data_IF_213738941799
#
_entry.id   IF_213738941799
#
_cell.length_a   1.000
_cell.length_b   1.000
_cell.length_c   1.000
_cell.angle_alpha   90.00
_cell.angle_beta   90.00
_cell.angle_gamma   90.00
#
_symmetry.space_group_name_H-M   'P 1'
#
loop_
_entity.id
_entity.type
_entity.pdbx_description
1 polymer ?
#
# COMPACT_ATOMS: atom_id res chain seq x y z
N UNK A 1 -5.32 30.49 -2.39
CA UNK A 1 -4.00 30.71 -2.47
C UNK A 1 -4.03 30.04 -4.36
N UNK A 2 -3.61 31.31 -5.16
CA UNK A 2 -3.71 30.56 -6.80
C UNK A 2 -2.78 29.44 -6.65
N UNK A 3 -3.11 28.72 -7.33
CA UNK A 3 -2.55 27.63 -8.40
C UNK A 3 -1.76 28.12 -9.39
N UNK A 4 -0.61 27.70 -9.35
CA UNK A 4 0.28 28.37 -10.71
C UNK A 4 0.10 27.46 -11.55
N UNK A 5 -0.71 28.35 -12.69
CA UNK A 5 -1.18 27.49 -13.93
C UNK A 5 0.64 26.75 -14.84
N UNK A 6 0.80 25.67 -14.73
CA UNK A 6 1.74 24.58 -15.10
C UNK A 6 1.76 25.16 -16.67
N UNK A 7 3.06 25.15 -17.31
CA UNK A 7 3.47 25.88 -18.53
C UNK A 7 2.96 24.74 -19.84
N UNK A 8 2.61 24.72 -21.08
CA UNK A 8 2.00 23.82 -21.58
C UNK A 8 3.61 23.14 -21.79
N UNK A 9 4.75 23.63 -21.84
CA UNK A 9 5.81 22.21 -21.68
C UNK A 9 6.14 21.06 -20.76
N UNK A 10 5.59 21.69 -19.63
CA UNK A 10 5.39 21.48 -18.12
C UNK A 10 4.43 20.21 -18.65
N UNK A 11 3.35 20.47 -19.05
CA UNK A 11 1.90 19.78 -19.35
C UNK A 11 2.74 18.54 -20.25
N UNK A 12 2.86 18.79 -21.51
CA UNK A 12 3.84 17.83 -22.13
C UNK A 12 4.47 16.93 -21.72
N UNK A 13 5.67 17.26 -20.92
CA UNK A 13 6.69 16.45 -20.00
C UNK A 13 5.88 15.92 -19.14
N UNK A 14 4.80 16.32 -18.44
CA UNK A 14 3.82 14.83 -17.48
C UNK A 14 3.50 13.60 -18.72
N UNK A 15 2.47 14.44 -19.35
CA UNK A 15 1.77 13.66 -20.17
C UNK A 15 2.75 12.33 -20.69
N UNK A 16 3.83 12.24 -21.51
CA UNK A 16 4.93 12.05 -21.68
C UNK A 16 5.18 11.09 -20.40
N UNK A 17 5.55 11.22 -19.93
CA UNK A 17 5.78 10.57 -18.65
C UNK A 17 4.57 9.32 -18.30
N UNK A 18 3.24 10.06 -18.43
CA UNK A 18 2.40 9.45 -17.95
C UNK A 18 2.01 8.10 -19.20
N UNK A 19 2.62 8.28 -20.47
CA UNK A 19 2.13 7.17 -21.58
C UNK A 19 3.49 6.47 -21.02
N UNK A 20 4.81 6.75 -20.33
CA UNK A 20 5.83 5.98 -20.42
C UNK A 20 5.33 4.58 -19.18
N UNK A 21 4.73 5.49 -18.35
CA UNK A 21 4.43 4.50 -17.13
C UNK A 21 3.47 3.65 -17.82
N UNK A 22 2.21 3.99 -18.41
CA UNK A 22 1.51 3.38 -18.82
C UNK A 22 1.86 1.99 -19.65
N UNK A 23 3.06 2.56 -20.53
CA UNK A 23 2.88 1.05 -21.57
C UNK A 23 4.44 0.19 -20.83
N UNK A 24 4.66 0.72 -19.28
CA UNK A 24 5.65 0.03 -18.59
C UNK A 24 4.58 -1.03 -17.69
N UNK A 25 3.69 -0.38 -17.11
CA UNK A 25 2.69 -1.32 -16.47
C UNK A 25 2.04 -2.32 -17.25
N UNK A 26 1.83 -2.34 -18.79
CA UNK A 26 1.96 -3.54 -19.64
C UNK A 26 3.11 -4.27 -19.75
N UNK A 27 4.20 -3.93 -19.84
CA UNK A 27 5.21 -4.72 -19.61
C UNK A 27 5.05 -5.51 -18.57
N UNK A 28 4.89 -4.92 -17.14
CA UNK A 28 4.99 -5.36 -15.85
C UNK A 28 3.73 -6.14 -16.07
N UNK A 29 3.03 -6.25 -16.51
CA UNK A 29 1.20 -7.48 -16.70
C UNK A 29 1.33 -8.73 -17.67
N UNK A 30 2.72 -8.54 -18.29
CA UNK A 30 3.21 -9.42 -19.72
C UNK A 30 3.97 -10.34 -18.94
N UNK A 31 5.38 -9.88 -18.32
CA UNK A 31 6.25 -10.69 -17.54
C UNK A 31 6.91 -10.30 -16.70
N UNK A 32 6.21 -9.71 -15.80
CA UNK A 32 6.67 -8.88 -14.00
C UNK A 32 7.46 -7.82 -14.60
N UNK A 33 8.48 -7.73 -13.59
CA UNK A 33 9.30 -6.82 -13.46
C UNK A 33 10.77 -6.85 -14.15
N UNK A 34 11.02 -8.27 -14.24
CA UNK A 34 11.81 -8.50 -15.89
C UNK A 34 11.50 -8.35 -16.94
N UNK A 35 10.79 -8.08 -17.57
CA UNK A 35 10.03 -7.82 -18.82
C UNK A 35 9.98 -6.30 -18.75
N UNK A 36 10.10 -5.79 -18.00
CA UNK A 36 10.13 -3.79 -17.94
C UNK A 36 11.14 -3.65 -19.06
N UNK A 37 11.67 -2.86 -20.27
CA UNK A 37 12.71 -2.73 -20.92
C UNK A 37 12.47 -1.43 -21.45
N UNK A 38 13.60 -0.25 -21.42
CA UNK A 38 13.12 1.29 -21.23
C UNK A 38 13.19 1.20 -22.98
N UNK A 39 13.53 0.43 -23.88
CA UNK A 39 14.31 0.41 -25.55
C UNK A 39 13.22 0.30 -25.94
N UNK A 40 12.37 -0.96 -25.54
CA UNK A 40 11.10 -1.07 -25.77
C UNK A 40 9.90 -0.25 -25.82
N UNK A 41 9.76 -0.04 -24.48
CA UNK A 41 9.10 1.17 -24.05
C UNK A 41 9.53 2.60 -25.10
N UNK A 42 11.19 3.12 -25.31
CA UNK A 42 10.86 4.47 -25.98
C UNK A 42 10.42 4.08 -27.70
N UNK A 43 10.79 2.74 -28.22
CA UNK A 43 10.08 2.33 -30.12
C UNK A 43 9.13 2.61 -29.34
N UNK A 44 7.78 2.01 -28.60
CA UNK A 44 6.37 2.59 -28.76
C UNK A 44 5.71 3.86 -28.43
N UNK A 45 6.29 4.52 -27.68
CA UNK A 45 6.41 6.03 -27.72
C UNK A 45 6.47 7.07 -28.41
N UNK A 46 7.22 6.38 -29.57
CA UNK A 46 8.18 6.55 -30.62
C UNK A 46 9.27 7.96 -30.15
N UNK A 47 9.63 7.65 -29.04
CA UNK A 47 11.10 8.29 -29.01
C UNK A 47 12.35 7.29 -29.00
N UNK A 48 13.50 8.05 -29.46
CA UNK A 48 14.79 7.69 -29.37
C UNK A 48 15.10 7.00 -27.78
N UNK A 49 16.24 5.81 -28.10
CA UNK A 49 16.69 5.75 -26.26
C UNK A 49 16.88 7.14 -25.65
N UNK A 50 17.84 7.48 -26.13
CA UNK A 50 18.44 8.91 -25.28
C UNK A 50 17.27 9.64 -25.07
N UNK A 51 15.85 9.93 -25.58
CA UNK A 51 15.37 10.92 -25.07
C UNK A 51 14.28 10.42 -24.25
N UNK A 52 14.01 8.88 -23.99
CA UNK A 52 13.36 8.59 -23.10
C UNK A 52 14.33 8.57 -21.79
N UNK A 53 15.24 8.70 -21.51
CA UNK A 53 16.33 8.90 -20.73
C UNK A 53 16.32 10.03 -20.14
N UNK A 54 16.03 11.27 -20.79
CA UNK A 54 15.65 12.68 -20.46
C UNK A 54 14.49 12.53 -19.56
N UNK A 55 13.42 11.62 -19.30
CA UNK A 55 11.88 11.08 -18.32
C UNK A 55 12.41 10.47 -17.96
N UNK A 56 13.56 9.47 -17.48
CA UNK A 56 13.46 8.34 -16.78
C UNK A 56 15.44 7.86 -16.97
N UNK A 57 16.16 8.32 -15.78
CA UNK A 57 17.36 7.98 -15.76
C UNK A 57 17.61 6.57 -15.89
N UNK A 58 16.95 5.63 -15.28
CA UNK A 58 17.35 4.23 -15.19
C UNK A 58 16.03 3.50 -15.44
N UNK A 59 16.09 1.92 -15.42
CA UNK A 59 14.49 1.22 -15.21
C UNK A 59 14.45 1.29 -13.31
N UNK A 60 15.36 1.37 -13.28
CA UNK A 60 14.91 1.80 -11.32
C UNK A 60 14.39 2.84 -10.98
N UNK A 61 14.94 3.61 -11.67
CA UNK A 61 14.07 4.96 -11.65
C UNK A 61 12.83 4.91 -12.34
N UNK A 62 12.28 4.40 -12.92
CA UNK A 62 11.00 4.15 -13.47
C UNK A 62 10.24 2.99 -12.90
N UNK A 63 10.77 2.17 -11.72
CA UNK A 63 10.27 1.33 -11.39
C UNK A 63 9.84 1.77 -9.95
N UNK A 64 10.82 2.92 -9.50
CA UNK A 64 10.31 3.69 -8.22
C UNK A 64 9.46 4.78 -8.55
N UNK A 65 9.20 5.05 -9.57
CA UNK A 65 7.86 6.08 -9.59
C UNK A 65 6.51 5.14 -10.17
N UNK A 66 6.60 4.15 -10.13
CA UNK A 66 5.42 3.06 -10.44
C UNK A 66 5.17 2.69 -9.01
N UNK A 67 6.25 2.11 -8.21
CA UNK A 67 6.26 2.03 -6.94
C UNK A 67 4.96 2.76 -5.95
N UNK A 68 5.80 4.83 -6.34
CA UNK A 68 4.89 5.78 -5.38
C UNK A 68 4.08 5.51 -6.20
N UNK A 69 3.56 5.78 -7.24
CA UNK A 69 2.03 5.91 -7.67
C UNK A 69 1.30 4.38 -7.16
N UNK A 70 1.55 3.27 -7.00
CA UNK A 70 1.21 2.53 -6.57
C UNK A 70 0.96 2.36 -4.81
N UNK A 71 1.82 3.15 -4.27
CA UNK A 71 1.26 3.35 -2.87
C UNK A 71 0.89 4.50 -2.95
N UNK A 72 -0.09 5.55 -3.59
CA UNK A 72 -0.13 6.55 -3.48
C UNK A 72 -1.84 6.25 -3.88
N UNK A 73 -2.01 5.36 -5.13
CA UNK A 73 -3.51 5.04 -5.48
C UNK A 73 -4.10 4.35 -4.33
N UNK A 74 -3.30 3.40 -3.80
CA UNK A 74 -3.77 2.14 -2.38
C UNK A 74 -4.51 3.06 -1.75
N UNK A 75 -3.26 3.98 -0.79
CA UNK A 75 -3.29 5.61 -0.17
C UNK A 75 -4.68 5.98 -0.28
N UNK A 76 -4.97 6.43 -1.44
CA UNK A 76 -6.05 7.00 -1.79
C UNK A 76 -7.60 5.94 -1.56
N UNK A 77 -7.34 4.88 -2.34
CA UNK A 77 -8.51 3.70 -2.38
C UNK A 77 -8.52 3.72 -0.47
N UNK A 78 -7.81 3.33 0.21
CA UNK A 78 -8.56 3.18 1.91
C UNK A 78 -8.66 4.52 2.39
N UNK A 79 -7.91 5.86 1.83
CA UNK A 79 -8.71 7.09 2.74
C UNK A 79 -10.06 7.34 2.04
N UNK A 80 -10.39 7.24 0.75
CA UNK A 80 -12.02 6.87 0.32
C UNK A 80 -12.60 6.10 1.13
N UNK A 81 -12.31 4.97 1.59
CA UNK A 81 -12.98 3.86 2.56
C UNK A 81 -13.06 4.37 3.59
N UNK A 82 -12.03 5.44 4.39
CA UNK A 82 -12.00 5.60 5.99
C UNK A 82 -13.03 6.78 5.81
N UNK A 83 -12.89 8.11 4.75
CA UNK A 83 -14.28 8.96 5.07
C UNK A 83 -15.56 8.89 4.36
N UNK A 84 -15.91 7.90 4.03
CA UNK A 84 -16.63 7.04 3.73
C UNK A 84 -17.74 6.38 5.04
N UNK A 85 -16.77 6.54 6.47
CA UNK A 85 -17.28 6.32 7.71
C UNK A 85 -18.33 7.09 7.95
N UNK A 86 -19.40 6.38 8.72
CA UNK A 86 -20.23 7.11 9.58
C UNK A 86 -19.32 7.55 10.89
N UNK A 87 -19.55 8.43 11.30
CA UNK A 87 -19.39 8.87 12.79
C UNK A 87 -18.75 7.76 13.76
N UNK A 88 -19.94 7.20 14.01
CA UNK A 88 -20.23 6.22 15.00
C UNK A 88 -19.93 4.48 14.97
N UNK A 89 -19.23 4.70 13.38
CA UNK A 89 -18.38 3.21 13.28
C UNK A 89 -17.81 2.14 13.90
N UNK A 90 -18.45 1.74 14.68
CA UNK A 90 -17.74 0.99 15.63
C UNK A 90 -15.83 0.48 14.91
N UNK A 91 -14.76 -0.11 15.80
CA UNK A 91 -13.62 -0.19 15.09
C UNK A 91 -13.46 -1.68 14.95
N UNK A 92 -14.29 -2.53 14.75
CA UNK A 92 -14.54 -3.78 13.74
C UNK A 92 -14.92 -3.47 12.43
N UNK A 93 -16.04 -2.30 12.21
CA UNK A 93 -16.57 -2.64 10.75
C UNK A 93 -15.48 -1.25 10.38
N UNK A 94 -14.63 -0.77 10.80
CA UNK A 94 -13.90 0.25 10.17
C UNK A 94 -12.80 -0.25 9.94
N UNK A 95 -12.26 -1.56 10.17
CA UNK A 95 -11.64 -2.84 9.88
C UNK A 95 -11.52 -3.68 8.54
N UNK A 96 -13.21 -3.71 8.68
CA UNK A 96 -13.59 -4.60 7.58
C UNK A 96 -13.73 -3.30 6.35
N UNK A 97 -13.98 -2.63 6.64
CA UNK A 97 -14.07 -1.75 4.89
C UNK A 97 -12.60 -0.96 5.06
N UNK A 98 -11.74 -0.85 5.65
CA UNK A 98 -10.12 -1.17 5.16
C UNK A 98 -9.85 -1.86 3.98
N UNK A 99 -10.16 -3.55 4.80
CA UNK A 99 -9.09 -4.64 4.14
C UNK A 99 -10.04 -4.43 2.98
N UNK A 100 -11.34 -4.32 3.01
CA UNK A 100 -12.36 -4.82 1.48
C UNK A 100 -11.75 -3.69 1.01
N UNK A 101 -11.36 -2.39 0.62
CA UNK A 101 -10.86 -1.63 0.05
C UNK A 101 -9.37 -1.84 -0.46
N UNK A 102 -8.50 -2.27 0.52
CA UNK A 102 -7.29 -2.88 0.11
C UNK A 102 -7.29 -4.11 -0.74
N UNK A 103 -8.19 -4.71 -0.46
CA UNK A 103 -8.37 -5.91 -1.36
C UNK A 103 -9.02 -5.64 -2.87
N UNK A 104 -10.16 -4.66 -2.98
CA UNK A 104 -10.82 -4.04 -4.19
C UNK A 104 -9.82 -3.65 -4.94
N UNK A 105 -8.68 -2.66 -4.33
CA UNK A 105 -8.16 -2.34 -5.21
C UNK A 105 -6.40 -3.06 -5.59
N UNK A 106 -6.35 -4.66 -4.96
CA UNK A 106 -5.09 -5.04 -5.10
C UNK A 106 -6.41 -5.98 -6.44
N UNK A 107 -7.02 -6.77 -6.42
CA UNK A 107 -7.93 -7.41 -7.62
C UNK A 107 -7.93 -6.87 -9.25
N UNK A 108 -8.04 -5.15 -8.81
CA UNK A 108 -8.60 -4.72 -9.59
C UNK A 108 -7.20 -4.08 -10.42
N UNK A 109 -6.29 -4.01 -9.70
CA UNK A 109 -5.13 -3.50 -10.23
C UNK A 109 -4.05 -4.87 -9.71
N UNK A 110 -3.59 -6.14 -10.04
CA UNK A 110 -2.87 -7.54 -9.89
C UNK A 110 -1.52 -7.00 -10.19
N UNK A 111 -0.93 -6.29 -11.10
CA UNK A 111 0.46 -6.15 -11.70
C UNK A 111 1.08 -5.28 -10.86
N UNK A 112 0.26 -4.53 -10.48
CA UNK A 112 0.19 -2.94 -9.68
C UNK A 112 0.75 -3.62 -7.95
N UNK A 113 -0.28 -4.57 -7.48
CA UNK A 113 0.06 -4.78 -6.39
C UNK A 113 1.24 -6.09 -6.14
N UNK A 114 1.63 -6.50 -6.90
CA UNK A 114 2.56 -7.59 -7.18
C UNK A 114 4.19 -6.79 -7.07
N UNK A 115 3.85 -5.78 -7.96
CA UNK A 115 4.91 -4.67 -7.87
C UNK A 115 5.47 -3.86 -6.71
N UNK A 116 4.85 -3.83 -5.57
CA UNK A 116 4.95 -3.41 -4.38
C UNK A 116 4.64 -4.42 -3.39
N UNK A 117 3.88 -5.99 -3.18
CA UNK A 117 3.90 -6.66 -2.21
C UNK A 117 4.82 -8.13 -2.76
N UNK A 118 4.96 -8.15 -4.20
CA UNK A 118 5.22 -9.65 -4.16
C UNK A 118 6.60 -9.88 -4.35
N UNK A 119 7.44 -10.39 -5.29
CA UNK A 119 8.96 -10.62 -5.39
C UNK A 119 9.81 -9.66 -5.24
N UNK A 120 10.87 -9.27 -4.60
CA UNK A 120 11.81 -8.39 -4.72
C UNK A 120 12.01 -8.32 -5.72
N UNK A 121 12.51 -7.15 -6.45
CA UNK A 121 13.28 -6.78 -8.07
C UNK A 121 14.73 -7.17 -7.26
N UNK A 122 15.61 -8.22 -8.47
CA UNK A 122 16.74 -8.89 -8.21
C UNK A 122 17.58 -6.91 -8.17
N UNK A 123 18.47 -6.52 -7.63
CA UNK A 123 19.54 -5.74 -7.69
C UNK A 123 18.77 -4.61 -7.72
N UNK A 124 17.57 -4.15 -7.17
CA UNK A 124 16.62 -3.01 -7.18
C UNK A 124 16.60 -2.69 -5.17
N UNK A 125 16.85 -1.39 -4.97
CA UNK A 125 16.78 -0.66 -3.79
C UNK A 125 15.68 -0.09 -3.82
N UNK A 126 14.80 -0.15 -2.94
CA UNK A 126 13.77 1.39 -3.19
C UNK A 126 14.11 2.38 -2.26
N UNK A 127 14.10 3.56 -2.53
CA UNK A 127 14.45 4.44 -1.76
C UNK A 127 14.06 5.09 -0.65
N UNK A 128 14.34 5.48 0.26
CA UNK A 128 13.50 5.48 2.10
C UNK A 128 12.47 6.26 1.83
N UNK A 129 11.93 7.36 1.32
CA UNK A 129 10.63 7.74 0.81
C UNK A 129 9.25 7.03 0.09
N UNK A 130 9.82 5.82 0.12
CA UNK A 130 8.70 4.52 -0.34
C UNK A 130 8.10 3.79 0.99
N UNK A 131 8.70 4.14 1.93
CA UNK A 131 8.28 3.68 4.03
C UNK A 131 7.00 4.88 3.54
N UNK A 132 7.57 6.36 4.04
CA UNK A 132 6.48 6.78 4.00
C UNK A 132 4.96 6.85 3.10
N UNK A 133 5.39 6.67 2.04
CA UNK A 133 4.08 6.07 0.77
C UNK A 133 3.40 4.30 1.69
N UNK A 134 3.89 3.77 2.40
CA UNK A 134 3.32 2.94 2.71
C UNK A 134 2.94 3.46 4.20
N UNK A 135 3.40 4.09 5.06
CA UNK A 135 2.79 4.46 6.08
C UNK A 135 1.60 4.94 5.98
N UNK A 136 1.62 5.71 4.75
CA UNK A 136 0.29 6.62 4.12
C UNK A 136 -1.10 5.55 4.07
N UNK A 137 -0.91 3.99 3.51
CA UNK A 137 -1.40 3.20 3.98
C UNK A 137 -1.96 2.37 5.08
N UNK A 138 -1.38 2.88 5.97
CA UNK A 138 -1.27 1.89 7.34
C UNK A 138 -1.74 2.74 8.33
N UNK A 139 -1.72 4.39 8.08
CA UNK A 139 -2.12 5.14 8.83
C UNK A 139 -3.57 4.95 9.72
N UNK A 140 -4.41 4.84 8.31
CA UNK A 140 -6.36 4.72 8.47
C UNK A 140 -6.37 3.65 9.49
N UNK A 141 -5.38 2.50 9.94
CA UNK A 141 -5.97 1.50 10.30
C UNK A 141 -5.30 1.40 11.88
N UNK A 142 -4.93 2.74 12.04
CA UNK A 142 -3.98 2.76 13.52
C UNK A 142 -5.30 3.43 14.77
N UNK A 143 -6.27 3.76 14.30
CA UNK A 143 -7.62 4.74 15.05
C UNK A 143 -8.27 3.30 15.17
N UNK A 144 -8.38 2.31 14.36
CA UNK A 144 -9.92 1.03 14.73
C UNK A 144 -8.95 0.11 16.32
N UNK A 145 -7.51 0.69 16.33
CA UNK A 145 -7.02 -0.65 17.41
C UNK A 145 -6.37 0.38 19.00
N UNK A 146 -7.14 1.87 18.96
CA UNK A 146 -6.32 2.57 20.02
C UNK A 146 -7.03 2.49 21.12
N UNK A 147 -8.01 2.06 21.16
CA UNK A 147 -8.66 1.12 22.26
C UNK A 147 -8.76 -0.10 22.89
N UNK A 148 -8.27 -0.78 21.97
CA UNK A 148 -8.08 -2.08 21.90
C UNK A 148 -7.47 -2.59 22.98
N UNK A 149 -7.68 -3.76 23.36
CA UNK A 149 -7.18 -4.43 24.69
C UNK A 149 -6.83 -5.93 23.85
N UNK A 150 -4.98 -5.91 23.93
CA UNK A 150 -4.66 -7.06 23.47
C UNK A 150 -4.22 -8.51 24.06
N UNK A 151 -5.15 -9.51 23.79
CA UNK A 151 -4.99 -10.45 24.55
C UNK A 151 -3.87 -11.10 24.70
N UNK A 152 -3.65 -12.29 25.38
CA UNK A 152 -2.58 -12.42 25.88
C UNK A 152 -1.78 -13.21 24.36
N UNK A 153 -2.12 -13.39 23.77
CA UNK A 153 -1.72 -14.19 22.16
C UNK A 153 -0.81 -12.99 21.48
N UNK A 154 -1.29 -11.63 21.48
CA UNK A 154 -0.54 -10.74 20.99
C UNK A 154 0.07 -9.54 22.28
N UNK A 155 -0.01 -9.49 23.36
CA UNK A 155 0.58 -8.85 23.86
C UNK A 155 2.42 -8.97 24.12
N UNK A 156 2.84 -9.79 23.77
CA UNK A 156 4.45 -9.52 23.51
C UNK A 156 4.32 -8.82 22.38
N UNK A 157 3.33 -9.10 20.66
CA UNK A 157 3.80 -8.13 19.79
C UNK A 157 3.22 -6.30 19.92
N UNK A 158 2.14 -6.15 20.91
CA UNK A 158 2.08 -4.67 21.79
C UNK A 158 3.32 -3.97 22.05
N UNK A 159 3.70 -4.63 23.42
CA UNK A 159 4.70 -4.70 23.71
C UNK A 159 6.04 -4.04 23.29
N UNK A 160 6.29 -4.84 22.08
CA UNK A 160 7.24 -4.78 21.33
C UNK A 160 7.26 -3.46 20.44
N UNK A 161 5.85 -3.39 20.10
CA UNK A 161 5.83 -1.51 18.99
C UNK A 161 5.83 -1.54 20.20
N UNK A 162 5.41 -1.09 21.12
CA UNK A 162 5.34 -0.26 22.35
C UNK A 162 6.99 0.25 22.72
N UNK A 163 8.51 -0.49 22.93
CA UNK A 163 9.19 -0.48 22.63
C UNK A 163 9.70 0.70 21.87
N UNK A 164 9.18 -0.27 20.14
CA UNK A 164 9.80 0.55 19.19
C UNK A 164 9.50 1.84 18.80
N UNK A 165 8.64 2.58 19.34
CA UNK A 165 7.72 3.69 20.11
C UNK A 165 9.00 4.44 20.37
N UNK A 166 8.74 4.12 22.00
CA UNK A 166 9.86 4.96 22.85
C UNK A 166 11.23 5.29 22.23
N UNK A 167 11.79 3.97 21.57
CA UNK A 167 13.04 4.07 21.19
C UNK A 167 13.61 5.01 19.52
N UNK A 168 12.40 5.30 18.80
CA UNK A 168 11.47 5.46 17.34
C UNK A 168 10.94 6.85 17.56
N UNK A 169 11.61 8.59 17.34
CA UNK A 169 10.65 9.46 17.76
C UNK A 169 10.07 9.65 16.65
N UNK A 170 10.16 9.07 15.52
CA UNK A 170 9.44 9.80 14.05
C UNK A 170 8.47 8.83 14.25
N UNK A 171 8.71 7.12 14.72
CA UNK A 171 7.54 6.49 14.15
C UNK A 171 6.25 6.98 15.81
N UNK A 172 6.90 7.01 16.92
CA UNK A 172 5.89 7.47 17.43
C UNK A 172 5.34 9.00 17.22
N UNK A 173 5.79 9.89 17.08
CA UNK A 173 5.03 11.36 15.99
C UNK A 173 4.14 11.00 14.84
N UNK A 174 4.55 10.08 13.89
CA UNK A 174 3.71 9.72 12.95
C UNK A 174 2.41 8.84 13.67
N UNK A 175 2.86 7.52 14.64
CA UNK A 175 1.44 7.00 15.23
C UNK A 175 0.79 8.43 15.99
N UNK A 176 1.18 9.35 16.37
CA UNK A 176 0.20 10.14 17.24
C UNK A 176 -0.31 11.57 16.55
N UNK A 177 -0.33 11.18 15.03
CA UNK A 177 -1.01 11.84 14.28
C UNK A 177 -2.60 11.03 14.09
N UNK A 178 -2.47 9.90 14.52
CA UNK A 178 -3.86 8.90 13.93
C UNK A 178 -4.26 8.22 15.43
N UNK A 179 -3.70 8.15 16.49
CA UNK A 179 -4.11 8.08 18.13
C UNK A 179 -3.68 8.61 18.91
N UNK A 180 -4.60 8.62 20.18
CA UNK A 180 -3.68 9.57 21.00
C UNK A 180 -2.71 8.51 21.90
N UNK A 181 -1.70 9.68 22.50
CA UNK A 181 -0.79 9.69 23.38
C UNK A 181 -1.13 8.35 24.31
N UNK A 182 -0.15 6.94 24.38
CA UNK A 182 -0.37 6.17 25.08
C UNK A 182 -0.88 5.03 24.35
N UNK A 183 -1.98 5.08 23.67
CA UNK A 183 -2.22 3.68 22.60
C UNK A 183 -1.28 3.26 21.44
N UNK A 184 -0.27 3.96 21.18
CA UNK A 184 0.91 4.26 20.30
C UNK A 184 0.84 2.34 20.06
N UNK A 185 0.96 1.42 21.03
CA UNK A 185 2.36 0.35 21.16
C UNK A 185 0.61 -0.84 20.84
N UNK A 186 -0.52 -0.78 20.94
CA UNK A 186 -1.73 -0.99 20.70
C UNK A 186 -1.88 -0.76 19.25
N UNK A 187 -2.10 0.22 18.77
CA UNK A 187 -2.34 0.62 16.98
C UNK A 187 -1.55 0.28 16.41
N UNK A 188 -0.41 0.13 16.56
CA UNK A 188 0.76 -0.22 15.89
C UNK A 188 1.10 -1.55 15.57
N UNK A 189 0.23 -2.32 16.72
CA UNK A 189 0.53 -3.56 17.03
C UNK A 189 -0.63 -4.49 15.91
N UNK A 190 -1.99 -4.06 16.07
CA UNK A 190 -2.82 -4.09 15.53
C UNK A 190 -2.80 -3.84 13.97
N UNK A 191 -2.29 -2.66 13.85
CA UNK A 191 -2.20 -2.54 12.60
C UNK A 191 -1.20 -3.39 11.34
N UNK A 192 0.08 -3.55 11.95
CA UNK A 192 1.11 -4.95 11.72
C UNK A 192 0.35 -5.63 11.29
N UNK A 193 -0.24 -6.56 12.47
CA UNK A 193 -0.74 -8.00 12.22
C UNK A 193 -2.21 -8.09 11.11
N UNK A 194 -2.93 -6.79 10.97
CA UNK A 194 -3.72 -6.68 9.96
C UNK A 194 -2.99 -6.28 8.90
N UNK A 195 -1.93 -5.66 8.74
CA UNK A 195 -0.94 -5.98 7.15
C UNK A 195 -0.70 -7.36 7.36
N UNK A 196 -0.30 -7.89 7.67
CA UNK A 196 -0.23 -9.61 7.60
C UNK A 196 -1.10 -10.11 7.58
N UNK A 197 -2.20 -10.11 8.16
CA UNK A 197 -3.38 -11.12 7.60
C UNK A 197 -3.99 -10.65 5.99
N UNK A 198 -4.04 -9.40 5.43
CA UNK A 198 -4.59 -8.54 3.97
C UNK A 198 -3.47 -9.40 3.31
N UNK A 199 -2.30 -8.80 3.62
CA UNK A 199 -1.36 -9.23 2.77
C UNK A 199 -1.03 -10.92 2.34
N UNK A 200 -1.05 -11.74 3.39
CA UNK A 200 -0.98 -12.74 3.23
C UNK A 200 -2.42 -13.85 2.71
N UNK A 201 -3.56 -12.93 2.74
CA UNK A 201 -4.72 -13.69 1.73
C UNK A 201 -4.44 -13.01 0.56
N UNK A 202 -4.65 -11.40 0.11
CA UNK A 202 -4.42 -10.66 -0.85
C UNK A 202 -3.58 -11.43 -1.91
N UNK A 203 -1.94 -11.71 -1.48
CA UNK A 203 -1.19 -11.76 -1.78
C UNK A 203 -1.54 -13.29 -2.47
N UNK A 204 -2.29 -14.90 -1.83
CA UNK A 204 -2.76 -15.74 -2.10
C UNK A 204 -3.23 -15.63 -3.69
N UNK A 205 -4.43 -14.67 -3.22
CA UNK A 205 -5.93 -14.35 -4.25
C UNK A 205 -5.36 -13.96 -5.23
N UNK A 206 -4.53 -12.86 -5.32
CA UNK A 206 -3.93 -12.16 -6.87
C UNK A 206 -3.10 -12.98 -7.28
N UNK A 207 -2.20 -13.71 -6.78
CA UNK A 207 -1.18 -14.71 -7.15
C UNK A 207 -2.10 -15.94 -7.90
N UNK A 208 -3.20 -16.06 -7.89
CA UNK A 208 -4.10 -17.20 -8.39
C UNK A 208 -3.89 -18.44 -7.49
N UNK A 209 -3.09 -18.99 -6.29
CA UNK A 209 -3.33 -19.48 -5.26
C UNK A 209 -4.76 -20.42 -4.57
N UNK A 210 -5.59 -19.32 -4.76
CA UNK A 210 -6.74 -19.69 -4.28
C UNK A 210 -7.93 -20.63 -5.42
N UNK A 211 -7.55 -20.67 -6.62
CA UNK A 211 -7.82 -21.04 -8.02
C UNK A 211 -8.12 -22.46 -7.54
N UNK A 212 -9.94 -22.94 -7.67
CA UNK A 212 -9.72 -24.24 -7.80
C UNK A 212 -10.04 -25.20 -5.60
N UNK A 213 -9.93 -23.90 -5.08
CA UNK A 213 -9.74 -24.20 -3.52
C UNK A 213 -11.86 -24.68 -3.04
N UNK A 214 -12.52 -23.58 -3.58
CA UNK A 214 -13.90 -23.65 -3.75
C UNK A 214 -14.39 -22.45 -2.32
N UNK A 215 -13.57 -21.51 -2.42
CA UNK A 215 -13.60 -20.52 -1.52
C UNK A 215 -13.88 -19.01 -2.02
N UNK A 216 -13.93 -17.93 -1.53
CA UNK A 216 -13.89 -16.45 -1.71
C UNK A 216 -12.95 -16.14 -0.82
N UNK A 217 -11.91 -15.25 -1.53
CA UNK A 217 -10.92 -13.94 -0.82
C UNK A 217 -11.73 -13.71 -0.17
N UNK A 218 -12.83 -12.96 -0.53
CA UNK A 218 -13.66 -12.04 0.01
C UNK A 218 -13.74 -12.64 1.32
N UNK A 219 -14.87 -13.42 1.84
CA UNK A 219 -15.14 -14.08 2.91
C UNK A 219 -13.93 -14.61 4.10
N UNK A 220 -13.01 -15.12 3.50
CA UNK A 220 -11.69 -15.58 3.90
C UNK A 220 -10.91 -14.27 4.62
N UNK A 221 -10.68 -13.13 3.94
CA UNK A 221 -10.36 -11.83 4.84
C UNK A 221 -11.18 -11.46 5.57
N UNK A 222 -12.47 -11.35 5.76
CA UNK A 222 -13.30 -10.88 5.99
C UNK A 222 -13.46 -11.76 7.76
N UNK A 223 -13.20 -12.94 7.54
CA UNK A 223 -13.43 -13.84 8.70
C UNK A 223 -11.89 -13.96 9.70
N UNK A 224 -10.79 -13.35 8.91
CA UNK A 224 -9.58 -13.05 9.49
C UNK A 224 -9.59 -11.87 10.14
N UNK A 225 -10.11 -10.77 9.66
CA UNK A 225 -9.66 -9.17 10.48
C UNK A 225 -11.01 -9.17 11.47
N UNK A 226 -12.11 -10.50 11.51
CA UNK A 226 -13.08 -10.27 12.72
C UNK A 226 -12.12 -11.39 13.56
N UNK A 227 -11.55 -12.16 13.24
CA UNK A 227 -10.76 -12.73 14.09
C UNK A 227 -9.70 -12.03 15.05
N UNK A 228 -8.79 -11.30 14.03
CA UNK A 228 -7.62 -9.95 14.70
C UNK A 228 -8.33 -9.41 15.47
N UNK A 229 -9.62 -8.39 15.45
CA UNK A 229 -10.88 -7.76 15.91
C UNK A 229 -10.97 -8.08 17.41
N UNK A 230 -11.36 -9.63 17.39
CA UNK A 230 -11.55 -10.45 18.60
C UNK A 230 -10.39 -10.25 19.71
N UNK A 231 -9.17 -10.73 19.16
CA UNK A 231 -7.73 -10.87 19.62
C UNK A 231 -7.37 -9.15 20.60
N UNK A 232 -7.82 -8.04 19.86
CA UNK A 232 -7.92 -6.76 20.69
C UNK A 232 -9.43 -6.37 21.53
N UNK A 233 -10.44 -7.35 21.50
CA UNK A 233 -11.87 -6.72 22.27
C UNK A 233 -12.13 -5.60 21.56
N UNK A 234 -11.87 -5.71 20.26
CA UNK A 234 -12.83 -4.84 19.55
C UNK A 234 -14.26 -4.76 19.64
N UNK A 235 -15.00 -4.14 19.37
CA UNK A 235 -16.88 -4.00 19.66
C UNK A 235 -16.77 -4.25 17.94
#
# INVERSE_FOLDING_TARGET
MTGTARSPRARYREQTRAEIKEIALRQLAEGGTAAVALTRIAKEVGLSGPALYRYFDSRDALLTDLIRDAYADLAAAVGRAADALVPDTGPRARLQALAAAVRAWAVAEPHRYLLIQGTPVPGYTAPPDTLDSARGVLGPFLPAFADGRPSAAVRPVAAQMTGWAERDAAVAEWARRHVPAGAEGAALAGAVLAWSHLHGAIGLEVSGQFEGMGHEGATLLAAQIDSLADTFDLA
#
